data_IF_023179018274
#
_entry.id   IF_023179018274
#
_cell.length_a   1.000
_cell.length_b   1.000
_cell.length_c   1.000
_cell.angle_alpha   90.00
_cell.angle_beta   90.00
_cell.angle_gamma   90.00
#
_symmetry.space_group_name_H-M   'P 1'
#
loop_
_entity.id
_entity.type
_entity.pdbx_description
1 polymer ?
#
# COMPACT_ATOMS: atom_id res chain seq x y z
N UNK A 1 -12.54 -1.35 -8.35
CA UNK A 1 -12.72 -1.65 -9.27
C UNK A 1 -11.45 -3.37 -9.83
N UNK A 2 -10.35 -2.62 -9.26
CA UNK A 2 -8.77 -3.38 -9.34
C UNK A 2 -8.91 -4.63 -8.01
N UNK A 3 -8.91 -3.35 -7.02
CA UNK A 3 -9.12 -4.19 -5.64
C UNK A 3 -10.19 -4.90 -5.51
N UNK A 4 -10.98 -5.10 -6.54
CA UNK A 4 -12.63 -6.08 -6.27
C UNK A 4 -13.47 -5.12 -5.41
N UNK A 5 -13.25 -4.21 -4.45
CA UNK A 5 -14.40 -3.60 -3.43
C UNK A 5 -15.30 -3.07 -4.18
N UNK A 6 -15.15 -2.86 -5.47
CA UNK A 6 -16.51 -2.05 -6.46
C UNK A 6 -16.72 -3.38 -8.07
N UNK A 7 -17.44 -3.71 -8.49
CA UNK A 7 -17.76 -4.10 -9.21
C UNK A 7 -17.55 -3.31 -10.93
N UNK A 8 -16.44 -3.72 -11.60
CA UNK A 8 -16.50 -3.08 -13.27
C UNK A 8 -17.82 -3.09 -14.39
N UNK A 9 -17.90 -2.08 -14.40
CA UNK A 9 -19.13 -1.84 -15.64
C UNK A 9 -19.10 -2.40 -16.94
N UNK A 10 -18.02 -2.67 -17.18
CA UNK A 10 -17.51 -3.26 -18.82
C UNK A 10 -16.41 -3.89 -18.68
N UNK A 11 -15.51 -4.36 -19.59
CA UNK A 11 -14.49 -4.85 -19.76
C UNK A 11 -13.58 -5.64 -19.02
N UNK A 12 -12.38 -5.82 -18.94
CA UNK A 12 -11.31 -6.85 -18.35
C UNK A 12 -10.67 -6.56 -17.92
N UNK A 13 -10.09 -6.99 -16.25
CA UNK A 13 -9.27 -6.13 -15.51
C UNK A 13 -8.10 -7.80 -15.86
N UNK A 14 -7.22 -7.85 -16.09
CA UNK A 14 -5.87 -9.20 -15.99
C UNK A 14 -4.91 -8.78 -15.01
N UNK A 15 -4.76 -9.74 -14.04
CA UNK A 15 -2.85 -10.00 -13.01
C UNK A 15 -2.83 -11.30 -13.52
N UNK A 16 -1.17 -10.94 -13.67
CA UNK A 16 -0.21 -12.02 -14.42
C UNK A 16 -1.36 -13.28 -15.53
N UNK A 17 -2.06 -12.58 -16.40
CA UNK A 17 -2.32 -13.28 -17.71
C UNK A 17 -3.75 -13.35 -17.11
N UNK A 18 -4.35 -13.91 -16.28
CA UNK A 18 -5.51 -13.82 -15.72
C UNK A 18 -6.70 -13.06 -15.02
N UNK A 19 -7.97 -13.53 -15.69
CA UNK A 19 -8.92 -12.24 -15.39
C UNK A 19 -9.08 -12.47 -14.01
N UNK A 20 -9.29 -10.94 -13.41
CA UNK A 20 -9.58 -11.18 -11.93
C UNK A 20 -11.03 -10.37 -11.53
N UNK A 21 -11.65 -9.81 -12.28
CA UNK A 21 -13.03 -8.69 -12.49
C UNK A 21 -14.28 -9.71 -13.19
N UNK A 22 -15.09 -9.79 -12.18
CA UNK A 22 -16.32 -10.91 -12.05
C UNK A 22 -16.29 -11.90 -11.07
N UNK A 23 -17.03 -12.99 -11.52
CA UNK A 23 -16.38 -14.10 -10.80
C UNK A 23 -15.49 -14.81 -11.32
N UNK A 24 -14.79 -14.78 -10.02
CA UNK A 24 -13.30 -15.39 -9.59
C UNK A 24 -13.66 -16.42 -8.69
N UNK A 25 -12.69 -17.66 -8.48
CA UNK A 25 -12.53 -19.07 -7.51
C UNK A 25 -12.06 -18.27 -6.38
N UNK A 26 -11.95 -18.74 -5.38
CA UNK A 26 -11.80 -17.83 -3.69
C UNK A 26 -10.59 -17.90 -3.90
N UNK A 27 -9.68 -18.95 -4.10
CA UNK A 27 -8.22 -19.15 -4.37
C UNK A 27 -7.53 -17.74 -5.01
N UNK A 28 -8.18 -17.64 -6.24
CA UNK A 28 -7.58 -16.29 -6.90
C UNK A 28 -7.97 -15.34 -6.38
N UNK A 29 -9.11 -15.10 -5.54
CA UNK A 29 -9.55 -14.10 -5.00
C UNK A 29 -8.70 -14.08 -3.55
N UNK A 30 -7.66 -14.43 -2.79
CA UNK A 30 -7.15 -14.71 -1.70
C UNK A 30 -5.66 -14.62 -2.25
N UNK A 31 -5.07 -15.20 -3.29
CA UNK A 31 -4.22 -14.76 -4.17
C UNK A 31 -4.22 -13.12 -4.67
N UNK A 32 -4.91 -12.91 -5.40
CA UNK A 32 -4.78 -11.51 -5.55
C UNK A 32 -5.05 -10.50 -4.39
N UNK A 33 -5.73 -10.74 -3.59
CA UNK A 33 -6.30 -9.99 -2.21
C UNK A 33 -4.69 -9.79 -1.62
N UNK A 34 -3.93 -10.93 -1.33
CA UNK A 34 -2.38 -10.53 -0.68
C UNK A 34 -1.41 -9.99 -1.89
N UNK A 35 -1.30 -10.69 -3.27
CA UNK A 35 -0.46 -9.62 -4.20
C UNK A 35 -0.57 -8.37 -4.99
N UNK A 36 -1.98 -7.79 -4.58
CA UNK A 36 -2.22 -6.23 -4.90
C UNK A 36 -3.17 -6.11 -4.10
N UNK A 37 -1.81 -4.65 -3.12
CA UNK A 37 -2.36 -3.61 -2.25
C UNK A 37 -2.49 -1.98 -2.66
N UNK A 38 -3.00 -1.79 -1.46
CA UNK A 38 -3.22 -0.24 -1.36
C UNK A 38 -2.52 0.87 -0.16
N UNK A 39 -1.96 2.05 -1.22
CA UNK A 39 -1.47 2.40 -0.07
C UNK A 39 -2.60 3.87 -0.53
N UNK A 40 -3.59 4.47 0.19
CA UNK A 40 -4.45 4.99 0.75
C UNK A 40 -3.86 6.79 0.75
N UNK A 41 -4.74 7.78 0.06
CA UNK A 41 -4.88 8.87 0.45
C UNK A 41 -4.31 9.91 1.06
N UNK A 42 -5.42 9.50 2.16
CA UNK A 42 -5.65 9.49 3.75
C UNK A 42 -4.97 9.15 4.72
N UNK A 43 -3.49 9.53 5.18
CA UNK A 43 -3.40 8.21 6.44
C UNK A 43 -4.04 8.01 7.94
N UNK A 44 -4.71 9.47 7.51
CA UNK A 44 -5.48 9.56 8.94
C UNK A 44 -6.62 8.45 9.11
N UNK A 45 -7.33 8.74 8.25
CA UNK A 45 -8.51 7.77 7.68
C UNK A 45 -8.21 6.61 7.57
N UNK A 46 -7.03 6.09 7.16
CA UNK A 46 -7.07 4.87 7.19
C UNK A 46 -6.43 3.63 7.82
N UNK A 47 -5.70 4.55 9.16
CA UNK A 47 -5.42 3.84 10.46
C UNK A 47 -6.14 4.12 11.18
N UNK A 48 -6.58 2.98 11.92
CA UNK A 48 -7.51 3.02 13.33
C UNK A 48 -7.12 3.29 14.35
N UNK A 49 -7.32 4.65 15.19
CA UNK A 49 -6.43 5.43 15.73
C UNK A 49 -6.88 4.55 17.53
N UNK A 50 -7.83 3.45 17.47
CA UNK A 50 -7.81 2.92 18.82
C UNK A 50 -6.76 1.56 18.62
N UNK A 51 -6.12 1.31 17.33
CA UNK A 51 -5.12 -0.05 17.66
C UNK A 51 -3.81 0.29 17.64
N UNK A 52 -2.84 -0.67 17.83
CA UNK A 52 -1.49 -0.15 18.03
C UNK A 52 -0.92 -0.47 16.48
N UNK A 53 0.30 0.27 16.50
CA UNK A 53 0.77 0.32 15.13
C UNK A 53 0.86 -1.51 14.84
N UNK A 54 1.36 -2.44 15.68
CA UNK A 54 1.91 -3.60 15.67
C UNK A 54 0.60 -4.76 14.92
N UNK A 55 -0.52 -3.95 15.62
CA UNK A 55 -1.82 -4.53 15.28
C UNK A 55 -1.93 -4.17 13.68
N UNK A 56 -2.17 -2.66 13.83
CA UNK A 56 -2.56 -2.19 12.44
C UNK A 56 -1.67 -2.69 11.08
N UNK A 57 -0.16 -3.17 11.13
CA UNK A 57 0.49 -3.17 10.34
C UNK A 57 0.73 -4.86 9.80
N UNK A 58 -0.10 -5.54 10.78
CA UNK A 58 -0.25 -7.11 10.62
C UNK A 58 -1.34 -7.34 10.34
N UNK A 59 -2.34 -6.91 10.83
CA UNK A 59 -3.88 -6.76 10.68
C UNK A 59 -4.07 -7.35 8.94
N UNK A 60 -3.55 -7.46 7.99
CA UNK A 60 -3.42 -8.22 6.68
C UNK A 60 -2.96 -9.38 6.76
N UNK A 61 -1.86 -9.95 7.57
CA UNK A 61 -1.62 -11.24 7.90
C UNK A 61 -3.17 -11.92 8.64
N UNK A 62 -3.40 -11.51 9.40
CA UNK A 62 -4.48 -12.57 9.73
C UNK A 62 -5.52 -12.37 8.68
N UNK A 63 -6.06 -11.08 7.74
CA UNK A 63 -7.13 -11.67 7.15
C UNK A 63 -6.83 -12.84 6.26
N UNK A 64 -5.83 -12.84 6.20
CA UNK A 64 -5.21 -14.04 4.85
C UNK A 64 -5.06 -15.07 5.34
N UNK A 65 -5.50 -15.49 6.49
CA UNK A 65 -4.93 -16.97 7.01
C UNK A 65 -3.36 -17.18 7.44
N UNK A 66 -2.78 -16.16 7.77
CA UNK A 66 -1.22 -16.43 7.94
C UNK A 66 -1.10 -16.79 9.38
N UNK A 67 -1.30 -18.41 9.65
CA UNK A 67 -1.13 -18.86 10.65
C UNK A 67 0.44 -18.44 11.19
N UNK A 68 0.98 -17.25 11.79
CA UNK A 68 2.42 -17.05 12.80
C UNK A 68 2.04 -16.77 13.72
N UNK A 69 3.37 -17.28 14.58
CA UNK A 69 4.05 -17.29 16.07
C UNK A 69 3.71 -15.79 16.86
N UNK A 70 3.72 -15.09 17.97
CA UNK A 70 3.40 -13.81 18.10
C UNK A 70 4.86 -13.48 17.55
N UNK A 71 5.66 -14.52 17.80
CA UNK A 71 7.37 -13.73 17.75
C UNK A 71 8.12 -13.43 16.02
N UNK A 72 7.11 -14.65 15.04
CA UNK A 72 7.27 -14.27 13.50
C UNK A 72 6.59 -13.12 13.19
N UNK A 73 5.29 -12.82 14.16
CA UNK A 73 4.71 -11.98 13.44
C UNK A 73 5.38 -10.44 14.36
N UNK A 74 5.87 -10.58 15.22
CA UNK A 74 6.16 -9.48 15.74
C UNK A 74 7.99 -9.13 14.87
N UNK A 75 8.61 -10.27 14.94
CA UNK A 75 9.55 -10.07 13.51
C UNK A 75 9.51 -8.93 12.55
N UNK A 76 8.48 -9.52 11.67
CA UNK A 76 7.87 -9.10 10.34
C UNK A 76 7.42 -7.66 10.71
N UNK A 77 6.92 -7.65 11.58
CA UNK A 77 6.18 -5.72 12.10
C UNK A 77 7.52 -4.88 12.15
N UNK A 78 8.28 -5.42 12.74
CA UNK A 78 9.79 -4.94 12.90
C UNK A 78 10.67 -4.82 11.46
N UNK A 79 10.48 -5.67 10.43
CA UNK A 79 11.04 -5.24 9.68
C UNK A 79 10.31 -4.30 8.96
N UNK A 80 8.90 -4.58 8.43
CA UNK A 80 8.19 -3.92 8.00
C UNK A 80 8.47 -2.30 8.13
N UNK A 81 8.32 -1.95 9.66
CA UNK A 81 8.35 -0.55 10.37
C UNK A 81 10.29 -0.41 10.18
N UNK A 82 10.94 -1.00 9.95
CA UNK A 82 12.91 -0.79 9.37
C UNK A 82 12.82 -0.32 7.97
N UNK A 83 11.79 -1.12 7.42
CA UNK A 83 11.68 -0.80 5.55
C UNK A 83 11.31 0.82 5.32
N UNK A 84 10.34 1.19 5.79
CA UNK A 84 10.28 2.61 5.81
C UNK A 84 10.62 3.65 6.52
N UNK A 85 11.77 3.09 7.13
CA UNK A 85 12.51 4.25 8.11
C UNK A 85 12.14 4.41 9.31
N UNK A 86 11.39 3.55 9.89
CA UNK A 86 10.61 4.10 11.01
C UNK A 86 11.22 2.69 12.64
N UNK A 87 11.54 2.86 13.41
CA UNK A 87 11.92 2.24 14.57
C UNK A 87 10.87 1.13 14.90
N UNK A 88 11.47 -0.14 15.10
CA UNK A 88 11.02 -1.26 15.74
C UNK A 88 9.96 -1.03 16.66
N UNK A 89 10.67 -0.38 17.55
CA UNK A 89 9.91 0.07 19.13
C UNK A 89 8.66 0.82 18.81
N UNK A 90 8.52 1.48 17.94
CA UNK A 90 7.38 2.14 17.41
C UNK A 90 6.03 1.37 16.78
N UNK A 91 5.98 -0.05 17.05
CA UNK A 91 5.21 -0.88 17.07
C UNK A 91 4.09 -0.89 18.19
N UNK A 92 4.62 -0.68 19.61
CA UNK A 92 3.46 -0.47 20.61
C UNK A 92 2.60 0.84 20.82
N UNK A 93 3.13 1.64 19.78
CA UNK A 93 2.54 2.76 19.96
C UNK A 93 1.15 3.12 19.32
N UNK A 94 0.33 4.39 19.47
CA UNK A 94 -0.75 4.60 18.51
C UNK A 94 -0.63 5.39 17.35
N UNK A 95 -1.75 5.60 16.21
CA UNK A 95 -1.33 5.98 15.47
C UNK A 95 -1.40 8.04 15.47
N UNK A 96 -2.27 8.20 16.74
CA UNK A 96 -2.48 9.88 17.27
C UNK A 96 -0.96 10.36 18.24
N UNK A 97 -0.28 9.44 18.33
CA UNK A 97 1.46 9.78 18.49
C UNK A 97 2.64 10.16 17.46
N UNK A 98 2.41 10.08 16.49
CA UNK A 98 2.69 9.94 14.80
C UNK A 98 2.69 11.46 13.79
N UNK A 99 3.35 12.23 13.68
CA UNK A 99 3.25 13.22 12.63
C UNK A 99 2.96 12.37 10.98
N UNK A 100 2.25 13.18 10.42
CA UNK A 100 1.57 12.47 9.06
C UNK A 100 2.48 11.75 8.83
N UNK A 101 3.29 12.45 7.93
CA UNK A 101 5.10 11.54 7.58
C UNK A 101 5.10 10.18 7.70
N UNK A 102 4.83 10.13 9.19
CA UNK A 102 5.05 8.97 10.03
C UNK A 102 3.63 7.85 9.62
N UNK A 103 2.54 8.39 9.59
CA UNK A 103 1.61 7.94 9.51
C UNK A 103 1.40 7.21 7.91
N UNK A 104 1.95 7.99 7.43
CA UNK A 104 1.82 7.28 6.15
C UNK A 104 3.19 6.47 5.73
N UNK A 105 4.23 6.63 6.36
CA UNK A 105 4.84 5.42 6.78
C UNK A 105 4.46 4.19 7.25
N UNK A 106 3.33 3.67 8.31
CA UNK A 106 2.91 3.09 8.46
C UNK A 106 1.76 2.36 7.64
N UNK A 107 1.48 3.33 6.89
CA UNK A 107 0.55 2.85 5.87
C UNK A 107 0.72 2.55 4.54
N UNK A 108 2.39 2.76 4.40
CA UNK A 108 3.36 1.90 3.44
C UNK A 108 3.43 0.67 4.02
N UNK A 109 4.15 0.45 5.13
CA UNK A 109 4.47 -0.37 6.16
C UNK A 109 3.14 -1.62 6.33
N UNK A 110 2.37 -1.34 6.45
CA UNK A 110 1.34 -2.22 6.14
C UNK A 110 1.00 -3.02 4.94
N UNK A 111 0.92 -2.03 3.51
CA UNK A 111 1.14 -2.52 2.26
C UNK A 111 1.98 -4.04 2.15
N UNK A 112 2.93 -3.23 2.26
CA UNK A 112 4.37 -4.14 2.73
C UNK A 112 4.37 -5.62 3.04
N UNK A 113 4.37 -5.48 4.20
CA UNK A 113 4.43 -6.85 5.56
C UNK A 113 3.34 -8.31 4.68
N UNK A 114 2.52 -7.73 3.20
CA UNK A 114 1.99 -8.89 2.56
C UNK A 114 2.93 -9.01 1.48
N UNK A 115 4.19 -8.51 1.46
CA UNK A 115 5.14 -9.21 -0.15
C UNK A 115 4.27 -8.99 -1.01
N UNK A 116 3.50 -7.70 -1.49
CA UNK A 116 2.95 -7.96 -3.10
C UNK A 116 3.67 -7.66 -3.69
N UNK A 117 3.38 -7.92 -5.27
CA UNK A 117 3.88 -8.07 -6.32
C UNK A 117 3.62 -6.31 -7.18
N UNK A 118 2.42 -6.07 -6.52
CA UNK A 118 1.68 -5.16 -7.41
C UNK A 118 1.35 -3.81 -6.35
N UNK A 119 1.54 -2.80 -6.60
CA UNK A 119 0.70 -1.58 -5.28
C UNK A 119 0.18 -0.65 -6.06
N UNK A 120 -1.28 -0.26 -5.49
CA UNK A 120 -1.86 0.97 -5.96
C UNK A 120 -1.47 2.15 -4.81
N UNK A 121 -1.34 3.33 -5.33
CA UNK A 121 -0.61 4.13 -4.92
C UNK A 121 -1.62 5.32 -5.08
N UNK A 122 -2.81 5.65 -4.03
CA UNK A 122 -3.84 6.45 -4.56
C UNK A 122 -3.64 7.81 -4.06
N UNK A 123 -3.08 8.46 -4.52
CA UNK A 123 -2.43 10.09 -4.24
C UNK A 123 -1.86 10.14 -2.99
N UNK A 124 -0.63 9.05 -2.28
CA UNK A 124 0.22 8.90 -1.47
C UNK A 124 0.60 9.55 -0.63
N UNK A 125 0.94 10.90 -1.20
CA UNK A 125 1.79 12.06 -0.87
C UNK A 125 0.86 13.56 -0.73
N UNK A 126 0.07 13.48 -1.20
CA UNK A 126 -0.89 14.98 -1.17
C UNK A 126 -1.24 15.38 0.24
N UNK A 127 -1.91 14.75 0.88
CA UNK A 127 -1.91 14.73 2.11
C UNK A 127 -0.80 15.72 3.28
N UNK A 128 0.14 15.33 2.69
CA UNK A 128 1.58 15.92 3.22
C UNK A 128 2.40 16.99 3.40
N UNK A 129 3.33 17.64 3.71
CA UNK A 129 4.00 19.09 3.20
C UNK A 129 5.12 18.77 2.90
N UNK A 130 5.32 19.51 1.82
CA UNK A 130 6.33 19.87 0.27
C UNK A 130 7.61 18.71 1.38
N UNK A 131 8.32 19.16 2.28
CA UNK A 131 9.41 18.42 2.48
C UNK A 131 9.58 16.70 2.96
N UNK A 132 7.97 16.45 3.27
CA UNK A 132 8.10 15.49 3.80
C UNK A 132 7.20 14.85 2.79
N UNK A 133 6.92 15.37 1.70
CA UNK A 133 5.98 14.39 -0.05
C UNK A 133 7.72 14.05 -0.34
N UNK A 134 8.68 14.57 -0.62
CA UNK A 134 9.90 14.12 -1.09
C UNK A 134 10.56 13.19 -0.55
N UNK A 135 10.62 13.01 1.11
CA UNK A 135 11.33 11.91 1.52
C UNK A 135 10.18 10.62 1.35
N UNK A 136 8.91 10.79 1.21
CA UNK A 136 7.61 9.48 1.86
C UNK A 136 8.15 9.04 -0.69
N UNK A 137 7.96 10.04 -1.24
CA UNK A 137 8.68 9.73 -2.99
C UNK A 137 9.77 9.19 -3.06
N UNK A 138 11.27 9.17 -2.38
CA UNK A 138 12.23 8.43 -2.31
C UNK A 138 12.02 7.32 -2.18
N UNK A 139 11.26 7.28 -0.57
CA UNK A 139 11.19 6.02 -0.28
C UNK A 139 10.29 5.19 -0.89
N UNK A 140 9.52 5.38 -1.58
CA UNK A 140 8.63 4.63 -2.27
C UNK A 140 9.52 4.52 -3.70
N UNK A 141 10.23 5.04 -4.19
CA UNK A 141 11.13 4.60 -5.75
C UNK A 141 12.10 3.69 -4.70
N UNK A 142 12.71 3.78 -3.66
CA UNK A 142 13.67 3.02 -3.38
C UNK A 142 13.72 1.40 -2.93
N UNK A 143 11.55 1.61 -2.78
CA UNK A 143 11.17 0.17 -1.88
C UNK A 143 10.80 -0.36 -3.52
N UNK A 144 10.93 0.69 -4.81
CA UNK A 144 10.34 -0.16 -6.14
C UNK A 144 11.71 -1.69 -6.12
N UNK A 145 12.57 0.05 -6.60
CA UNK A 145 14.13 -1.38 -6.92
C UNK A 145 14.06 -1.85 -6.08
N UNK A 146 14.08 -2.30 -4.83
CA UNK A 146 14.65 -2.99 -3.44
C UNK A 146 13.42 -4.66 -3.51
N UNK A 147 12.65 -4.43 -3.97
CA UNK A 147 11.36 -5.34 -3.77
C UNK A 147 10.77 -5.64 -5.24
N UNK A 148 11.54 -5.10 -6.43
CA UNK A 148 10.71 -5.08 -7.64
C UNK A 148 9.37 -4.92 -8.15
N UNK A 149 8.81 -3.68 -7.46
CA UNK A 149 7.66 -3.29 -7.17
C UNK A 149 6.84 -3.16 -8.51
N UNK A 150 5.60 -3.15 -8.76
CA UNK A 150 4.84 -2.23 -9.73
C UNK A 150 4.08 -1.57 -8.98
N UNK A 151 3.80 -0.52 -9.51
CA UNK A 151 2.60 0.44 -8.96
C UNK A 151 1.92 1.03 -9.74
N UNK A 152 0.87 0.92 -9.62
CA UNK A 152 -0.37 2.26 -10.23
C UNK A 152 -0.37 3.39 -9.37
N UNK A 153 0.59 4.45 -9.69
CA UNK A 153 0.71 5.27 -9.11
C UNK A 153 -0.38 6.54 -9.85
N UNK A 154 -1.24 7.26 -9.21
CA UNK A 154 -2.26 7.97 -9.17
C UNK A 154 -2.16 9.34 -8.55
N UNK A 155 -2.23 10.18 -9.44
CA UNK A 155 -1.50 11.76 -8.44
C UNK A 155 -2.16 12.75 -9.54
N UNK A 156 -2.01 13.96 -9.16
CA UNK A 156 -2.84 14.92 -9.86
C UNK A 156 -1.47 15.92 -10.11
N UNK A 157 -0.29 15.90 -9.49
CA UNK A 157 1.46 16.45 -10.07
C UNK A 157 2.22 15.96 -10.97
N UNK A 158 2.24 16.24 -12.36
CA UNK A 158 2.80 15.69 -13.25
C UNK A 158 4.29 15.84 -13.06
N UNK A 159 4.83 16.73 -12.18
CA UNK A 159 5.92 16.75 -11.79
C UNK A 159 6.28 15.70 -10.89
N UNK A 160 5.25 14.82 -9.70
CA UNK A 160 5.68 13.77 -9.20
C UNK A 160 5.37 12.56 -10.02
N UNK A 161 4.42 12.16 -10.72
CA UNK A 161 4.53 11.22 -11.71
C UNK A 161 6.14 10.71 -12.87
N UNK A 162 6.37 12.01 -13.06
CA UNK A 162 7.87 12.24 -14.01
C UNK A 162 8.72 11.46 -13.13
N UNK A 163 9.03 11.46 -11.96
CA UNK A 163 9.81 11.50 -11.32
C UNK A 163 9.41 9.43 -10.92
N UNK A 164 8.77 9.16 -10.61
CA UNK A 164 8.69 7.53 -10.15
C UNK A 164 8.18 6.58 -11.04
N UNK A 165 7.39 7.12 -12.32
CA UNK A 165 6.39 6.46 -13.51
C UNK A 165 7.55 6.28 -14.73
N UNK A 166 7.53 4.99 -15.10
CA UNK A 166 7.95 4.79 -16.31
C UNK A 166 7.31 5.25 -17.59
N UNK A 167 5.70 5.04 -17.35
CA UNK A 167 4.22 5.00 -18.13
C UNK A 167 3.58 5.83 -18.01
N UNK A 168 3.01 6.76 -18.09
CA UNK A 168 1.72 7.31 -17.97
C UNK A 168 0.60 7.85 -19.40
N UNK A 169 -0.59 7.51 -18.17
CA UNK A 169 -1.81 6.86 -18.81
C UNK A 169 -2.74 8.57 -18.40
N UNK A 170 -3.36 9.91 -18.94
CA UNK A 170 -4.01 11.04 -18.38
C UNK A 170 -5.24 10.81 -18.87
N UNK A 171 -6.30 10.60 -17.77
CA UNK A 171 -7.88 10.72 -17.58
C UNK A 171 -8.49 12.01 -18.15
N UNK A 172 -9.20 12.19 -18.95
CA UNK A 172 -9.48 13.29 -19.60
C UNK A 172 -11.09 13.14 -19.69
N UNK A 173 -11.90 13.69 -18.86
CA UNK A 173 -13.67 13.62 -18.83
C UNK A 173 -13.95 11.99 -18.89
N UNK A 174 -13.08 11.05 -18.05
CA UNK A 174 -13.18 9.34 -17.99
C UNK A 174 -12.73 8.91 -19.38
N UNK A 175 -12.03 9.61 -20.51
CA UNK A 175 -11.26 8.31 -21.23
C UNK A 175 -10.20 8.72 -20.77
N UNK A 176 -8.97 8.05 -21.56
CA UNK A 176 -7.49 7.40 -20.97
C UNK A 176 -7.21 7.89 -22.82
#
# INVERSE_FOLDING_TARGET
>A
AVIRIHPTAGGTVTFDGRQINGRISRELDHEVTRRIQMIFQDPMASLNERAKVDYIVSEGLYANGFHLSDAERHERVAQALSDVGLLPEFASRFPHEFSGGQRQRIGIARALIMEPDFIIADEPISALDVSIRAQVLNLLADLQKARNLTYLFIAHDLSVVRFICDRIAVIHKGKI
#
